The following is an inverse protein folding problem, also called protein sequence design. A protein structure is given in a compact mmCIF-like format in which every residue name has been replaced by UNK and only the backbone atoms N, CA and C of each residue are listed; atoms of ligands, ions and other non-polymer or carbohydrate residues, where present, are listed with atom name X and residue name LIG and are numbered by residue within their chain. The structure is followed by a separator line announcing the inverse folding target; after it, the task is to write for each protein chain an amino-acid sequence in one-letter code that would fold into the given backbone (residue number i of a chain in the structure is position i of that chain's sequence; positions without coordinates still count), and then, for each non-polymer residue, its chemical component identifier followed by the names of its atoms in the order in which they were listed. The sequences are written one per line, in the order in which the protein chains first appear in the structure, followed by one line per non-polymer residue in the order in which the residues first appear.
data_IF_221903035343
#
_entry.id   IF_221903035343
#
_cell.length_a   1.000
_cell.length_b   1.000
_cell.length_c   1.000
_cell.angle_alpha   90.00
_cell.angle_beta   90.00
_cell.angle_gamma   90.00
#
_symmetry.space_group_name_H-M   'P 1'
#
loop_
_entity.id
_entity.type
_entity.pdbx_description
1 polymer ?
#
# COMPACT_ATOMS: atom_id res chain seq x y z
N UNK A 1 47.70 -31.92 49.92
CA UNK A 1 47.70 -31.92 48.33
C UNK A 1 46.46 -32.48 47.45
N UNK A 2 46.07 -31.45 47.02
CA UNK A 2 44.64 -31.98 46.20
C UNK A 2 45.05 -32.73 45.23
N UNK A 3 44.71 -34.17 44.99
CA UNK A 3 44.94 -34.88 44.12
C UNK A 3 44.48 -33.57 42.82
N UNK A 4 45.71 -33.63 41.89
CA UNK A 4 45.28 -33.08 40.68
C UNK A 4 44.03 -33.23 39.28
N UNK A 5 43.56 -34.71 39.84
CA UNK A 5 42.54 -34.94 39.43
C UNK A 5 40.79 -34.35 39.54
N UNK A 6 40.64 -33.87 41.20
CA UNK A 6 39.74 -33.10 41.46
C UNK A 6 39.69 -31.95 40.88
N UNK A 7 40.98 -31.22 40.67
CA UNK A 7 41.12 -29.72 39.95
C UNK A 7 40.78 -29.67 38.43
N UNK A 8 40.84 -30.93 37.96
CA UNK A 8 40.48 -31.23 36.25
C UNK A 8 38.96 -31.70 36.50
N UNK A 9 38.82 -32.23 37.03
CA UNK A 9 37.11 -32.96 36.78
C UNK A 9 36.36 -31.52 37.27
N UNK A 10 36.86 -30.28 38.39
CA UNK A 10 35.97 -29.71 38.66
C UNK A 10 35.95 -28.26 37.36
N UNK A 11 37.43 -28.52 36.89
CA UNK A 11 37.06 -27.60 35.10
C UNK A 11 36.65 -28.08 33.79
N UNK A 12 36.29 -29.29 33.93
CA UNK A 12 35.36 -29.95 32.95
C UNK A 12 34.08 -30.22 33.49
N UNK A 13 33.46 -29.96 35.01
CA UNK A 13 31.95 -29.85 35.52
C UNK A 13 32.11 -28.47 34.79
N UNK A 14 32.97 -27.44 35.39
CA UNK A 14 32.43 -25.82 34.64
C UNK A 14 32.33 -25.33 33.20
N UNK A 15 32.98 -25.96 32.59
CA UNK A 15 32.98 -25.87 30.86
C UNK A 15 31.55 -26.62 30.46
N UNK A 16 31.26 -28.00 31.28
CA UNK A 16 29.57 -28.53 30.79
C UNK A 16 28.43 -27.60 31.59
N UNK A 17 28.56 -27.06 32.46
CA UNK A 17 27.81 -26.05 32.76
C UNK A 17 27.52 -24.62 32.12
N UNK A 18 28.86 -24.40 31.85
CA UNK A 18 28.93 -23.22 31.09
C UNK A 18 28.43 -23.40 29.57
N UNK A 19 28.43 -24.48 28.90
CA UNK A 19 27.83 -25.07 27.98
C UNK A 19 26.07 -25.42 28.16
N UNK A 20 26.02 -25.79 29.29
CA UNK A 20 24.42 -25.84 29.37
C UNK A 20 23.89 -24.73 29.91
N UNK A 21 24.35 -23.43 30.38
CA UNK A 21 23.51 -22.21 30.51
C UNK A 21 23.78 -21.59 29.09
N UNK A 22 24.71 -21.62 28.42
CA UNK A 22 25.05 -20.97 27.07
C UNK A 22 23.87 -21.71 26.06
N UNK A 23 23.91 -23.04 26.49
CA UNK A 23 22.65 -23.74 25.30
C UNK A 23 21.52 -23.58 25.68
N UNK A 24 20.75 -23.48 26.99
CA UNK A 24 19.83 -23.12 27.66
C UNK A 24 18.95 -21.80 26.38
N UNK A 25 19.93 -20.56 26.20
CA UNK A 25 20.08 -19.57 25.97
C UNK A 25 19.40 -19.72 24.29
N UNK A 26 19.25 -20.45 23.85
CA UNK A 26 18.77 -20.88 22.49
C UNK A 26 17.82 -21.47 22.11
N UNK A 27 16.30 -20.96 22.78
CA UNK A 27 15.34 -21.70 22.52
C UNK A 27 14.10 -20.23 22.83
N UNK A 28 14.47 -19.50 22.80
CA UNK A 28 13.03 -18.36 22.48
C UNK A 28 13.74 -17.65 20.77
N UNK A 29 13.47 -18.78 20.07
CA UNK A 29 13.52 -18.40 18.47
C UNK A 29 12.46 -17.69 18.69
N UNK A 30 11.98 -16.37 17.95
CA UNK A 30 11.52 -15.54 17.66
C UNK A 30 10.66 -16.24 16.54
N UNK A 31 9.55 -16.58 17.03
CA UNK A 31 8.92 -17.27 15.46
C UNK A 31 8.20 -15.87 14.56
N UNK A 32 8.90 -15.88 13.41
CA UNK A 32 8.99 -15.14 12.47
C UNK A 32 6.92 -15.65 11.57
N UNK A 33 6.43 -14.96 11.54
CA UNK A 33 5.34 -15.40 11.30
C UNK A 33 5.38 -14.16 9.14
N UNK A 34 4.07 -15.33 8.26
CA UNK A 34 4.41 -14.30 7.39
C UNK A 34 3.48 -13.04 7.48
N UNK A 35 3.66 -12.06 6.82
CA UNK A 35 2.63 -11.10 6.75
C UNK A 35 1.47 -10.97 6.24
N UNK A 36 0.44 -10.40 7.48
CA UNK A 36 -1.12 -10.93 6.52
C UNK A 36 -1.28 -9.87 5.61
N UNK A 37 -1.02 -10.38 4.22
CA UNK A 37 -1.34 -10.06 3.15
C UNK A 37 -3.05 -9.83 3.07
N UNK A 38 -3.49 -8.59 2.57
CA UNK A 38 -5.05 -8.02 2.07
C UNK A 38 -5.13 -7.40 0.88
N UNK A 39 -6.31 -7.48 0.33
CA UNK A 39 -6.33 -5.54 -0.67
C UNK A 39 -6.57 -4.55 -0.17
N UNK A 40 -5.66 -4.07 -0.34
CA UNK A 40 -5.63 -2.57 0.24
C UNK A 40 -7.58 -1.40 0.29
N UNK A 41 -7.72 -1.81 -1.06
CA UNK A 41 -9.00 -1.06 -1.75
C UNK A 41 -10.02 -2.32 -1.51
N UNK A 42 -10.20 -3.17 -0.15
CA UNK A 42 -11.56 -4.09 -0.15
C UNK A 42 -12.97 -2.90 -0.16
N UNK A 43 -14.15 -3.57 -0.53
CA UNK A 43 -15.35 -2.47 -0.16
C UNK A 43 -15.43 -1.75 0.95
N UNK A 44 -15.55 -0.55 0.69
CA UNK A 44 -15.50 0.25 2.12
C UNK A 44 -16.63 -0.01 3.03
N UNK A 45 -16.41 -0.29 4.31
CA UNK A 45 -17.34 -0.16 5.26
C UNK A 45 -18.38 0.70 5.66
N UNK A 46 -19.53 0.61 5.71
CA UNK A 46 -20.79 1.84 5.65
C UNK A 46 -20.12 3.06 6.74
N UNK A 47 -19.16 3.27 7.69
CA UNK A 47 -18.95 3.98 8.63
C UNK A 47 -17.59 5.19 7.78
N UNK A 48 -16.92 3.82 6.83
CA UNK A 48 -16.02 4.75 5.93
C UNK A 48 -16.95 5.68 4.71
N UNK A 49 -17.60 5.28 4.09
CA UNK A 49 -18.69 6.10 3.17
C UNK A 49 -19.71 7.06 3.81
N UNK A 50 -20.29 7.18 4.85
CA UNK A 50 -20.43 7.48 6.30
C UNK A 50 -19.30 8.88 6.01
N UNK A 51 -17.93 8.70 6.70
CA UNK A 51 -17.20 9.67 6.60
C UNK A 51 -17.38 10.06 5.44
N UNK A 52 -16.98 9.83 4.34
CA UNK A 52 -16.92 10.35 2.80
C UNK A 52 -18.04 11.35 2.84
N UNK A 53 -19.09 10.73 3.51
CA UNK A 53 -20.28 11.59 2.84
C UNK A 53 -20.06 12.54 3.45
N UNK A 54 -20.20 12.60 5.31
CA UNK A 54 -19.65 14.05 5.87
C UNK A 54 -18.83 14.87 5.45
N UNK A 55 -17.76 14.41 5.29
CA UNK A 55 -16.46 15.12 5.10
C UNK A 55 -16.19 15.54 3.41
N UNK A 56 -16.88 14.88 2.34
CA UNK A 56 -16.94 14.87 0.68
C UNK A 56 -17.77 15.25 0.50
N UNK A 57 -19.23 14.91 0.58
CA UNK A 57 -20.17 15.14 -0.10
C UNK A 57 -20.62 14.19 -1.20
N UNK A 58 -20.05 12.66 -0.80
CA UNK A 58 -19.77 11.38 -1.46
C UNK A 58 -21.56 11.46 -2.01
N UNK A 59 -22.33 11.11 -1.20
CA UNK A 59 -23.87 11.25 -1.39
C UNK A 59 -24.31 11.87 -2.03
N UNK A 60 -24.75 13.37 -1.96
CA UNK A 60 -24.76 14.43 -3.03
C UNK A 60 -24.46 14.23 -4.66
N UNK A 61 -23.34 13.24 -4.84
CA UNK A 61 -23.01 13.27 -5.88
C UNK A 61 -23.04 11.88 -6.21
N UNK A 62 -22.93 10.59 -5.45
CA UNK A 62 -23.21 9.16 -5.66
C UNK A 62 -24.95 9.14 -5.24
N UNK A 63 -26.09 9.03 -5.49
CA UNK A 63 -27.45 8.74 -5.20
C UNK A 63 -28.28 7.84 -5.50
N UNK A 64 -27.43 6.30 -5.32
CA UNK A 64 -28.15 5.44 -5.80
C UNK A 64 -29.73 5.44 -5.14
N UNK A 65 -29.88 5.50 -4.36
CA UNK A 65 -31.20 5.12 -3.65
C UNK A 65 -32.48 6.07 -4.05
N UNK A 66 -31.90 7.06 -4.11
CA UNK A 66 -33.09 8.45 -5.08
C UNK A 66 -33.12 8.26 -6.45
N UNK A 67 -32.19 7.53 -6.57
CA UNK A 67 -31.68 7.28 -8.64
C UNK A 67 -31.94 5.55 -8.70
N UNK A 68 -32.92 5.34 -8.82
CA UNK A 68 -32.78 3.46 -9.14
C UNK A 68 -32.78 3.39 -10.33
N UNK A 69 -32.91 3.95 -11.35
CA UNK A 69 -32.49 3.84 -13.26
C UNK A 69 -30.62 3.89 -13.06
N UNK A 70 -30.12 4.28 -12.10
CA UNK A 70 -28.73 4.41 -12.49
C UNK A 70 -27.81 3.26 -12.99
N UNK A 71 -27.50 3.34 -13.93
CA UNK A 71 -26.50 2.02 -14.23
C UNK A 71 -25.46 1.93 -13.56
N UNK A 72 -24.46 0.92 -13.47
CA UNK A 72 -23.22 0.95 -13.16
C UNK A 72 -22.36 1.81 -14.02
N UNK A 73 -22.36 2.72 -14.70
CA UNK A 73 -21.75 3.60 -15.69
C UNK A 73 -22.13 4.67 -15.05
N UNK A 74 -23.55 5.04 -14.80
CA UNK A 74 -23.88 6.20 -14.53
C UNK A 74 -22.81 6.33 -12.56
N UNK A 75 -23.15 5.20 -12.11
CA UNK A 75 -22.70 5.30 -10.28
C UNK A 75 -21.05 5.24 -10.40
N UNK A 76 -20.12 4.59 -11.50
CA UNK A 76 -18.75 4.98 -12.42
C UNK A 76 -18.73 6.76 -12.67
N UNK A 77 -19.16 7.35 -13.30
CA UNK A 77 -19.29 8.38 -13.50
C UNK A 77 -19.33 9.14 -12.81
N UNK A 78 -20.33 9.47 -11.99
CA UNK A 78 -20.28 9.88 -10.99
C UNK A 78 -19.32 9.88 -9.41
N UNK A 79 -18.80 8.74 -9.73
CA UNK A 79 -17.66 8.61 -8.92
C UNK A 79 -16.72 9.13 -9.31
N UNK A 80 -15.92 9.29 -10.60
CA UNK A 80 -15.00 10.54 -11.25
C UNK A 80 -15.17 11.78 -10.88
N UNK A 81 -16.17 11.58 -11.11
CA UNK A 81 -16.65 13.45 -11.21
C UNK A 81 -16.40 14.24 -9.41
N UNK A 82 -17.12 12.88 -8.54
CA UNK A 82 -16.68 13.37 -6.92
C UNK A 82 -15.25 13.35 -6.78
N UNK A 83 -14.29 12.19 -7.10
CA UNK A 83 -13.08 12.44 -6.80
C UNK A 83 -12.22 13.13 -7.74
N UNK A 84 -12.82 14.34 -8.80
CA UNK A 84 -12.25 15.26 -9.25
C UNK A 84 -12.27 16.59 -8.88
N UNK A 85 -13.01 16.98 -7.85
CA UNK A 85 -14.10 17.61 -6.75
C UNK A 85 -12.77 17.79 -5.79
N UNK A 86 -12.83 16.03 -5.01
CA UNK A 86 -12.31 15.66 -4.03
C UNK A 86 -10.91 15.54 -3.24
N UNK A 87 -10.51 15.05 -4.67
CA UNK A 87 -9.34 14.30 -4.37
C UNK A 87 -8.84 15.09 -5.49
N UNK A 88 -7.17 15.81 -5.09
CA UNK A 88 -6.05 16.14 -5.62
C UNK A 88 -4.89 15.52 -6.11
N UNK A 89 -4.12 15.21 -6.73
CA UNK A 89 -2.78 15.24 -7.25
C UNK A 89 -1.68 16.09 -6.98
N UNK A 90 -2.06 17.51 -6.68
CA UNK A 90 -1.51 18.97 -6.59
C UNK A 90 -0.64 18.74 -5.10
N UNK A 91 -0.67 17.83 -4.61
CA UNK A 91 -0.07 17.44 -3.85
C UNK A 91 2.12 16.90 -3.98
N UNK A 92 2.51 16.86 -5.11
CA UNK A 92 3.47 16.37 -5.25
C UNK A 92 4.32 16.11 -4.64
N UNK A 93 4.48 17.54 -4.33
CA UNK A 93 5.31 17.70 -3.29
C UNK A 93 5.90 17.62 -2.07
N UNK A 94 4.52 17.24 -1.54
CA UNK A 94 4.19 16.21 -0.33
C UNK A 94 5.60 14.93 0.11
N UNK A 95 6.61 14.70 0.88
CA UNK A 95 7.29 13.53 0.92
C UNK A 95 6.51 12.05 0.80
N UNK A 96 5.34 12.37 1.51
CA UNK A 96 4.78 11.02 1.67
C UNK A 96 3.98 10.88 0.66
N UNK A 97 3.94 11.37 -0.62
CA UNK A 97 2.41 11.58 -1.37
C UNK A 97 3.10 10.06 -2.34
N UNK A 98 3.43 9.33 -2.67
CA UNK A 98 4.05 8.04 -2.94
C UNK A 98 3.99 6.70 -2.17
N UNK A 99 3.66 7.13 -0.59
CA UNK A 99 4.18 6.13 0.46
C UNK A 99 3.08 4.75 0.70
N UNK A 100 1.74 5.10 0.71
CA UNK A 100 0.40 3.71 0.64
C UNK A 100 0.65 2.99 -0.75
N UNK A 101 1.10 3.57 -2.13
CA UNK A 101 1.26 2.86 -2.92
C UNK A 101 2.64 1.71 -3.00
N UNK A 102 3.68 2.46 -2.64
CA UNK A 102 4.90 1.41 -2.44
C UNK A 102 4.99 0.78 -1.61
N UNK A 103 4.19 1.14 -0.93
CA UNK A 103 4.12 0.22 1.02
C UNK A 103 2.94 -0.98 0.75
N UNK A 104 1.62 -0.66 0.07
CA UNK A 104 0.80 -1.90 -0.11
C UNK A 104 1.42 -2.42 -1.72
N UNK A 105 2.36 -2.00 -2.17
CA UNK A 105 2.98 -3.21 -3.47
C UNK A 105 3.64 -4.25 -2.50
N UNK A 106 4.63 -4.26 -1.70
CA UNK A 106 5.04 -5.20 -1.36
C UNK A 106 4.55 -5.61 0.16
N UNK A 107 3.68 -5.32 0.72
CA UNK A 107 2.75 -5.41 2.01
C UNK A 107 1.90 -5.29 1.89
N UNK A 108 0.75 -5.51 1.18
CA UNK A 108 -0.64 -5.06 0.55
C UNK A 108 -1.47 -5.26 2.33
N UNK A 109 -2.28 -3.97 2.08
CA UNK A 109 -3.01 -4.07 3.66
C UNK A 109 -2.33 -3.22 4.60
N UNK A 110 -1.21 -3.01 4.23
CA UNK A 110 -0.34 -2.44 5.21
C UNK A 110 -1.04 -0.92 5.69
N UNK A 111 -1.60 -0.41 4.70
CA UNK A 111 -2.01 1.03 4.92
C UNK A 111 -3.57 1.40 3.86
N UNK A 112 -4.97 0.40 4.34
CA UNK A 112 -5.55 0.24 3.50
C UNK A 112 -6.54 2.03 3.17
N UNK A 113 -7.15 1.83 2.37
CA UNK A 113 -8.01 2.75 1.45
C UNK A 113 -8.35 3.47 2.90
N UNK A 114 -9.48 2.50 3.73
CA UNK A 114 -10.10 2.92 4.89
C UNK A 114 -9.42 3.83 6.10
N UNK A 115 -7.86 4.02 5.89
CA UNK A 115 -7.27 4.96 6.20
C UNK A 115 -6.67 6.05 5.59
N UNK A 116 -6.25 5.81 4.74
CA UNK A 116 -5.74 6.78 4.05
C UNK A 116 -6.87 8.02 3.61
N UNK A 117 -8.35 7.90 3.63
CA UNK A 117 -9.48 8.74 3.20
C UNK A 117 -9.61 9.76 4.33
N UNK A 118 -9.01 9.12 5.64
CA UNK A 118 -9.22 9.92 6.96
C UNK A 118 -8.02 10.81 7.38
N UNK A 119 -6.43 10.33 6.70
CA UNK A 119 -5.41 10.51 7.22
C UNK A 119 -4.52 11.19 6.36
N UNK A 120 -5.30 11.07 4.62
CA UNK A 120 -4.67 12.24 3.77
C UNK A 120 -5.19 13.66 3.19
N UNK A 121 -4.95 14.04 4.05
CA UNK A 121 -5.84 15.20 4.04
C UNK A 121 -5.18 16.59 4.08
N UNK A 122 -5.34 17.48 2.62
CA UNK A 122 -5.01 18.85 2.51
C UNK A 122 -5.66 19.90 2.55
N UNK A 123 -6.17 21.30 2.57
CA UNK A 123 -7.02 22.31 2.78
C UNK A 123 -7.58 22.33 3.90
N UNK A 124 -8.09 23.52 4.00
CA UNK A 124 -9.09 23.39 5.46
C UNK A 124 -10.79 23.42 5.13
N UNK A 125 -11.58 23.04 5.64
CA UNK A 125 -12.93 23.34 5.41
C UNK A 125 -13.47 22.97 4.51
N UNK A 126 -14.41 23.79 3.52
CA UNK A 126 -14.71 23.14 1.90
C UNK A 126 -13.84 22.66 1.34
N UNK A 127 -12.49 22.96 1.03
CA UNK A 127 -11.26 22.85 0.10
C UNK A 127 -10.61 21.91 0.63
N UNK A 128 -11.18 20.99 1.75
CA UNK A 128 -10.50 19.70 2.33
C UNK A 128 -10.43 19.14 0.84
N UNK A 129 -9.52 18.30 0.61
CA UNK A 129 -9.18 17.50 -0.44
C UNK A 129 -8.15 16.18 -0.07
N UNK A 130 -8.62 14.88 -0.11
CA UNK A 130 -7.89 13.62 -0.36
C UNK A 130 -6.96 13.96 -1.30
N UNK A 131 -5.56 13.80 -0.66
CA UNK A 131 -4.45 13.90 -1.53
C UNK A 131 -4.10 12.45 -1.76
N UNK A 132 -3.10 12.35 -3.35
CA UNK A 132 -2.63 11.17 -3.25
C UNK A 132 -2.13 11.03 -4.80
N UNK A 133 -1.28 9.91 -5.79
CA UNK A 133 -0.73 9.37 -6.57
C UNK A 133 -1.90 8.89 -7.65
N UNK A 134 -1.54 8.73 -8.57
CA UNK A 134 -2.47 8.07 -9.48
C UNK A 134 -3.52 6.58 -8.83
N UNK A 135 -2.58 5.71 -7.98
CA UNK A 135 -2.45 4.57 -7.40
C UNK A 135 -3.90 4.72 -6.20
N UNK A 136 -3.39 6.10 -5.54
CA UNK A 136 -4.31 6.56 -4.81
C UNK A 136 -6.09 6.27 -4.91
N UNK A 137 -5.78 7.30 -6.12
CA UNK A 137 -7.14 7.63 -6.91
C UNK A 137 -7.62 6.32 -7.39
N UNK A 138 -7.46 5.28 -7.84
CA UNK A 138 -7.44 4.17 -8.40
C UNK A 138 -7.77 3.01 -7.33
N UNK A 139 -7.04 3.27 -6.34
CA UNK A 139 -7.70 2.73 -4.94
C UNK A 139 -8.85 3.09 -4.45
N UNK A 140 -8.53 4.27 -4.11
CA UNK A 140 -10.17 4.73 -3.38
C UNK A 140 -11.37 4.69 -4.67
N UNK A 141 -10.91 5.07 -5.53
CA UNK A 141 -12.39 4.82 -6.53
C UNK A 141 -12.70 3.41 -6.64
N UNK A 142 -12.08 2.36 -6.85
CA UNK A 142 -12.26 1.33 -6.91
C UNK A 142 -12.91 0.41 -5.22
N UNK A 143 -12.55 0.70 -4.15
CA UNK A 143 -13.17 0.73 -2.59
C UNK A 143 -14.62 1.24 -2.56
N UNK A 144 -14.86 2.39 -3.24
CA UNK A 144 -15.82 2.70 -3.05
C UNK A 144 -17.07 2.32 -4.28
N UNK A 145 -16.25 2.06 -5.25
CA UNK A 145 -17.45 1.07 -5.98
C UNK A 145 -17.81 -0.32 -5.60
N UNK A 146 -16.85 -1.20 -5.55
CA UNK A 146 -17.48 -2.19 -4.73
C UNK A 146 -18.50 -2.09 -3.87
N UNK A 147 -18.28 -1.16 -2.95
CA UNK A 147 -19.30 -0.75 -1.72
C UNK A 147 -20.74 -0.46 -2.53
N UNK A 148 -20.56 0.09 -3.44
CA UNK A 148 -21.96 -0.02 -4.81
C UNK A 148 -22.19 -1.22 -5.32
N UNK A 149 -21.45 -2.17 -5.20
CA UNK A 149 -21.82 -3.53 -5.98
C UNK A 149 -20.98 -3.50 -7.44
N UNK A 150 -20.31 -2.41 -7.68
CA UNK A 150 -19.38 -2.28 -8.72
C UNK A 150 -18.78 -3.41 -9.06
N UNK A 151 -18.65 -4.22 -10.29
CA UNK A 151 -17.63 -5.09 -10.47
C UNK A 151 -16.78 -4.16 -10.95
N UNK A 152 -15.15 -4.26 -10.62
CA UNK A 152 -13.83 -3.24 -10.53
C UNK A 152 -12.64 -3.87 -10.38
N UNK A 153 -12.08 -3.88 -11.42
CA UNK A 153 -10.28 -4.43 -11.21
C UNK A 153 -9.38 -2.95 -11.32
N UNK A 154 -8.04 -3.21 -10.84
CA UNK A 154 -7.05 -1.54 -11.16
C UNK A 154 -6.36 -2.03 -12.22
N UNK A 155 -5.89 -1.47 -13.12
CA UNK A 155 -5.05 -1.84 -13.85
C UNK A 155 -3.86 -1.24 -14.16
N UNK A 156 -2.31 -1.16 -14.84
CA UNK A 156 -1.51 -0.23 -14.40
C UNK A 156 -0.62 -0.10 -15.63
N UNK A 157 -0.04 0.76 -15.94
CA UNK A 157 0.74 0.88 -16.99
C UNK A 157 2.53 0.80 -16.89
N UNK A 158 2.31 -0.82 -17.51
CA UNK A 158 3.49 -1.72 -16.69
C UNK A 158 4.64 -1.10 -17.33
N UNK A 159 5.12 0.40 -17.09
CA UNK A 159 6.42 0.63 -17.60
C UNK A 159 7.17 1.03 -16.26
N UNK A 160 8.41 1.20 -15.79
CA UNK A 160 8.93 1.40 -14.14
C UNK A 160 8.67 3.25 -15.21
N UNK A 161 8.65 4.06 -13.79
CA UNK A 161 9.77 6.01 -14.08
C UNK A 161 10.84 5.74 -14.92
N UNK A 162 11.39 5.05 -13.90
CA UNK A 162 13.10 4.56 -14.42
C UNK A 162 12.98 4.35 -15.67
N UNK A 163 12.53 3.89 -15.87
CA UNK A 163 12.49 3.22 -17.52
C UNK A 163 12.22 4.25 -18.67
N UNK A 164 11.34 5.17 -18.07
CA UNK A 164 10.70 6.33 -19.04
C UNK A 164 11.75 7.45 -18.92
N UNK A 165 12.71 7.61 -18.39
CA UNK A 165 13.43 8.59 -17.90
C UNK A 165 14.60 8.52 -18.61
N UNK A 166 15.34 9.74 -19.52
CA UNK A 166 16.54 9.69 -20.10
C UNK A 166 17.78 9.26 -19.07
N UNK A 167 18.83 8.52 -20.39
CA UNK A 167 19.85 8.46 -19.70
C UNK A 167 20.91 9.01 -19.26
N UNK A 168 21.26 9.41 -17.77
CA UNK A 168 21.90 10.11 -17.59
C UNK A 168 21.55 11.59 -16.41
N UNK A 169 19.73 11.65 -16.33
CA UNK A 169 19.18 12.03 -14.87
C UNK A 169 19.71 11.45 -13.78
N UNK A 170 20.78 10.44 -13.77
CA UNK A 170 20.73 9.88 -12.03
C UNK A 170 19.73 9.07 -12.06
N UNK A 171 18.82 8.42 -12.58
CA UNK A 171 17.83 7.50 -12.26
C UNK A 171 18.71 6.11 -13.08
N UNK A 172 18.95 4.70 -12.60
CA UNK A 172 19.23 3.64 -13.47
C UNK A 172 18.15 3.00 -13.92
N UNK A 173 18.52 2.00 -15.26
CA UNK A 173 17.99 1.33 -16.42
C UNK A 173 17.17 0.09 -15.02
N UNK A 174 15.80 0.35 -15.14
CA UNK A 174 14.97 -0.58 -14.19
C UNK A 174 14.51 -0.30 -12.84
N UNK A 175 13.83 -0.97 -11.90
CA UNK A 175 13.03 -0.71 -10.99
C UNK A 175 14.33 0.30 -9.92
N UNK A 176 13.80 0.91 -9.28
CA UNK A 176 14.71 1.70 -8.40
C UNK A 176 14.03 0.89 -6.68
N UNK A 177 15.40 0.21 -5.97
CA UNK A 177 15.37 0.10 -4.76
C UNK A 177 15.73 0.51 -3.35
N UNK A 178 15.14 -0.04 -2.66
CA UNK A 178 15.50 0.93 -0.85
C UNK A 178 14.16 1.74 -0.57
N UNK A 179 14.24 2.43 0.26
CA UNK A 179 13.88 3.29 1.32
C UNK A 179 14.59 4.79 1.46
N UNK A 180 13.87 5.86 1.60
CA UNK A 180 14.52 6.71 1.81
C UNK A 180 15.01 6.86 3.55
N UNK A 181 15.49 7.80 4.42
CA UNK A 181 15.04 8.04 5.59
C UNK A 181 13.96 8.30 6.05
N UNK A 182 13.63 9.15 5.67
CA UNK A 182 11.85 9.75 5.71
C UNK A 182 10.80 8.54 5.48
N UNK A 183 10.80 8.33 4.40
CA UNK A 183 10.14 6.83 4.58
C UNK A 183 10.21 5.53 5.65
N UNK A 184 11.17 4.90 5.72
CA UNK A 184 11.78 4.50 6.70
C UNK A 184 11.30 4.61 8.16
N UNK A 185 11.53 5.86 8.27
CA UNK A 185 10.74 6.47 9.55
C UNK A 185 9.48 6.54 9.52
N UNK A 186 9.00 6.66 8.76
CA UNK A 186 7.21 6.70 8.41
C UNK A 186 7.07 5.25 8.57
N UNK A 187 7.37 4.63 7.78
CA UNK A 187 7.00 2.86 7.75
C UNK A 187 7.16 1.80 8.79
N UNK A 188 8.22 2.32 9.61
CA UNK A 188 8.28 1.88 11.34
C UNK A 188 7.30 2.35 12.20
N UNK A 189 6.67 3.46 11.72
CA UNK A 189 5.96 4.49 12.55
C UNK A 189 4.53 3.61 12.33
N UNK A 190 4.19 3.46 10.91
CA UNK A 190 3.05 2.14 10.73
C UNK A 190 3.03 0.96 11.10
N UNK A 191 4.07 0.46 11.37
CA UNK A 191 4.35 -0.99 11.52
C UNK A 191 3.92 -0.90 12.65
N UNK A 192 4.56 -0.08 13.81
CA UNK A 192 4.53 -0.21 15.45
C UNK A 192 2.94 0.49 16.07
N UNK A 193 2.56 1.04 14.99
CA UNK A 193 0.74 1.68 15.03
C UNK A 193 -0.35 -0.22 15.22
N UNK A 194 0.37 -1.22 14.01
CA UNK A 194 -0.09 -2.11 13.88
C UNK A 194 0.33 -3.02 14.81
N UNK A 195 1.05 -3.17 15.69
CA UNK A 195 1.63 -3.91 16.71
C UNK A 195 2.84 -4.71 15.87
N UNK A 196 3.28 -4.27 13.93
CA UNK A 196 4.26 -5.39 13.91
C UNK A 196 5.61 -4.82 14.01
N UNK A 197 6.86 -6.00 14.10
CA UNK A 197 7.68 -5.17 14.44
C UNK A 197 8.64 -6.33 12.94
N UNK A 198 8.93 -5.11 11.98
CA UNK A 198 10.24 -5.93 10.77
C UNK A 198 11.29 -5.38 10.78
N UNK A 199 12.64 -6.15 10.55
CA UNK A 199 13.68 -5.91 10.56
C UNK A 199 14.12 -4.88 9.38
N UNK A 200 14.39 -3.27 9.40
CA UNK A 200 14.68 -2.53 8.37
C UNK A 200 15.86 -2.86 7.07
N UNK A 201 16.65 -3.81 7.43
CA UNK A 201 17.00 -4.66 6.00
C UNK A 201 15.98 -5.26 5.14
N UNK A 202 15.22 -6.15 5.99
CA UNK A 202 14.08 -6.67 5.29
C UNK A 202 13.49 -5.69 4.44
N UNK A 203 12.52 -4.94 5.29
CA UNK A 203 11.98 -3.82 4.18
C UNK A 203 12.31 -2.99 3.30
N UNK A 204 14.07 -2.43 3.54
CA UNK A 204 14.34 -2.04 2.34
C UNK A 204 14.66 -2.95 1.14
N UNK A 205 15.23 -3.95 1.23
CA UNK A 205 15.24 -5.27 0.30
C UNK A 205 14.35 -5.74 -0.49
N UNK A 206 13.21 -5.32 0.02
CA UNK A 206 11.91 -5.92 -0.39
C UNK A 206 11.06 -4.78 -1.34
N UNK A 207 11.53 -3.16 -1.05
CA UNK A 207 11.01 -2.39 -1.39
C UNK A 207 11.63 -1.99 -2.99
N UNK A 208 10.70 -1.67 -3.75
CA UNK A 208 10.75 -1.71 -5.34
C UNK A 208 9.76 -0.62 -5.72
N UNK A 209 10.20 0.33 -6.93
CA UNK A 209 9.77 0.82 -7.38
C UNK A 209 8.39 0.18 -8.30
N UNK A 210 7.66 1.19 -8.05
CA UNK A 210 6.22 0.61 -8.94
C UNK A 210 5.91 1.20 -10.03
N UNK A 211 4.48 0.78 -10.85
CA UNK A 211 4.76 1.22 -12.61
C UNK A 211 4.09 2.90 -12.47
N UNK A 212 4.02 3.24 -13.54
CA UNK A 212 4.19 4.73 -13.87
C UNK A 212 2.58 5.37 -13.43
N UNK A 213 1.86 4.09 -13.75
CA UNK A 213 0.22 4.66 -13.17
C UNK A 213 -0.54 4.04 -13.54
N UNK A 214 -1.88 4.21 -12.71
CA UNK A 214 -2.29 3.21 -12.61
C UNK A 214 -4.15 3.54 -12.77
N UNK A 215 -5.15 3.03 -12.88
CA UNK A 215 -6.28 3.37 -13.15
C UNK A 215 -7.45 2.12 -12.87
N UNK A 216 -8.63 2.65 -12.57
CA UNK A 216 -9.57 1.67 -12.24
C UNK A 216 -10.42 1.24 -13.79
N UNK A 217 -10.66 0.15 -13.91
CA UNK A 217 -11.63 -0.68 -14.74
C UNK A 217 -12.70 -0.80 -14.44
N UNK A 218 -14.19 -0.95 -15.06
CA UNK A 218 -15.17 -1.21 -14.67
C UNK A 218 -15.80 -2.03 -15.33
N UNK A 219 -16.42 -3.25 -15.02
CA UNK A 219 -17.21 -4.20 -15.67
C UNK A 219 -18.58 -3.65 -16.36
N UNK A 220 -18.81 -2.86 -17.39
CA UNK A 220 -19.83 -2.82 -18.02
C UNK A 220 -20.33 -3.60 -19.16
N UNK A 221 -21.22 -4.23 -18.86
CA UNK A 221 -21.63 -5.37 -19.55
C UNK A 221 -21.13 -6.62 -20.06
N UNK A 222 -20.05 -6.81 -21.25
CA UNK A 222 -19.00 -7.58 -20.89
C UNK A 222 -17.95 -6.81 -21.36
N UNK A 223 -17.53 -5.39 -20.99
CA UNK A 223 -16.51 -4.69 -21.32
C UNK A 223 -15.35 -3.83 -20.65
N UNK A 224 -14.81 -4.10 -19.93
CA UNK A 224 -13.66 -3.16 -18.80
C UNK A 224 -14.22 -1.93 -19.49
N UNK A 225 -14.52 -0.78 -18.93
CA UNK A 225 -14.32 0.93 -19.27
C UNK A 225 -13.02 1.52 -18.31
N UNK A 226 -12.58 2.29 -19.01
CA UNK A 226 -11.51 3.14 -17.69
C UNK A 226 -12.20 3.87 -17.25
N UNK A 227 -12.46 4.48 -15.98
CA UNK A 227 -12.55 5.58 -15.21
C UNK A 227 -11.45 6.62 -14.41
N UNK A 228 -10.44 6.89 -15.09
CA UNK A 228 -10.04 7.85 -14.56
C UNK A 228 -9.62 9.04 -14.12
N UNK A 229 -9.49 9.26 -13.16
CA UNK A 229 -10.06 10.74 -12.33
C UNK A 229 -9.01 11.14 -11.93
N UNK A 230 -7.23 11.51 -12.97
CA UNK A 230 -6.44 11.81 -12.86
C UNK A 230 -6.16 12.54 -13.50
N UNK A 231 -7.23 12.32 -14.84
CA UNK A 231 -6.73 13.20 -16.05
C UNK A 231 -5.42 12.79 -16.73
N UNK A 232 -5.27 11.70 -16.89
CA UNK A 232 -3.58 11.57 -17.51
C UNK A 232 -3.51 12.08 -18.57
N UNK A 233 -2.28 12.35 -18.81
CA UNK A 233 -1.57 13.66 -20.04
C UNK A 233 -0.24 12.63 -20.83
N UNK A 234 -0.57 12.85 -22.24
CA UNK A 234 1.38 12.02 -22.88
C UNK A 234 0.43 10.80 -23.49
N UNK A 235 1.45 9.67 -23.47
CA UNK A 235 1.25 8.47 -23.39
C UNK A 235 0.21 7.69 -22.72
N UNK A 236 0.29 8.17 -21.49
CA UNK A 236 -0.88 7.73 -20.32
C UNK A 236 -2.16 7.73 -21.00
N UNK A 237 -2.64 8.52 -21.44
CA UNK A 237 -4.13 8.88 -22.04
C UNK A 237 -4.64 8.51 -23.63
N UNK A 238 -3.23 7.45 -24.13
CA UNK A 238 -3.49 7.35 -25.57
C UNK A 238 -3.16 5.83 -25.90
N UNK A 239 -2.15 4.90 -24.81
CA UNK A 239 -1.61 4.10 -25.25
C UNK A 239 -2.84 2.68 -24.35
N UNK A 240 -2.95 1.68 -25.50
CA UNK A 240 -3.30 0.19 -25.26
C UNK A 240 -2.59 -0.26 -24.30
N UNK A 241 -1.21 0.02 -23.57
CA UNK A 241 -0.64 -1.32 -22.18
C UNK A 241 -1.10 -1.09 -21.17
N UNK A 242 -2.28 -1.07 -20.96
CA UNK A 242 -2.62 -0.93 -19.33
C UNK A 242 -3.23 -2.26 -19.03
N UNK A 243 -2.26 -3.04 -18.32
CA UNK A 243 -2.67 -4.29 -17.88
C UNK A 243 -2.99 -4.24 -16.66
N UNK A 244 -4.29 -5.46 -16.42
CA UNK A 244 -4.67 -5.85 -14.87
C UNK A 244 -3.09 -5.87 -13.84
N UNK A 245 -3.15 -5.19 -12.44
CA UNK A 245 -2.79 -5.04 -11.82
C UNK A 245 -3.30 -5.52 -10.43
N UNK A 246 -3.07 -6.96 -10.77
CA UNK A 246 -3.42 -7.56 -9.13
C UNK A 246 -2.77 -6.98 -7.97
N UNK A 247 -3.38 -6.94 -6.59
CA UNK A 247 -3.43 -5.89 -5.43
C UNK A 247 -1.98 -6.77 -5.10
N UNK A 248 -1.84 -7.81 -5.37
CA UNK A 248 -0.52 -9.15 -4.71
C UNK A 248 0.57 -8.97 -5.13
N UNK A 249 0.28 -8.88 -6.88
CA UNK A 249 1.68 -8.81 -7.83
C UNK A 249 3.19 -8.16 -7.18
N UNK A 250 2.71 -7.48 -6.08
CA UNK A 250 4.18 -6.62 -5.71
C UNK A 250 4.26 -7.90 -4.43
N UNK A 251 3.59 -8.24 -3.67
CA UNK A 251 4.00 -8.77 -2.51
C UNK A 251 5.23 -9.50 -2.25
N UNK A 252 5.87 -8.77 -1.31
CA UNK A 252 7.16 -9.87 -1.16
C UNK A 252 6.75 -10.78 -0.26
N UNK A 253 7.25 -12.28 -0.60
CA UNK A 253 6.47 -13.06 0.82
C UNK A 253 7.81 -13.21 1.65
N UNK A 254 9.66 -12.22 1.68
CA UNK A 254 9.75 -13.36 2.17
C UNK A 254 10.18 -11.99 3.37
N UNK A 255 8.96 -11.02 3.66
CA UNK A 255 8.35 -9.93 5.06
C UNK A 255 7.91 -10.96 5.33
N UNK A 256 8.42 -11.33 6.78
CA UNK A 256 8.12 -11.58 8.26
C UNK A 256 8.18 -10.86 9.22
N UNK A 257 6.82 -11.04 10.17
CA UNK A 257 6.96 -9.96 11.31
C UNK A 257 7.38 -11.08 11.93
N UNK A 258 7.47 -10.15 13.59
CA UNK A 258 7.59 -10.42 14.69
C UNK A 258 6.24 -9.83 15.32
N UNK A 259 5.28 -10.43 16.35
CA UNK A 259 4.36 -10.26 16.99
C UNK A 259 4.71 -9.89 18.57
#
# INVERSE_FOLDING_TARGET
MVRMRYVFYAIILTIILLILALGIGCEQQVSFEKFPAFSPYEALSQADIDYLDVNFGLLDSVDVDGNPTWTDEDIANALVAWQRAKMTMDAMALPDISYPMRWNNIMPGIYPVGDMIKTRQMGEGVDTKIYGVCWDHAAVFAAIARYFGLEVRITAYKIYISDSTAPGDGIDDGPERGMGPEESSAMRSRLALLGFSIPEESLRNAMVETYAHYRPEVLIGTAWIDFDATNPTGEYALDSNYEEAPWDEGLDESICIRL
#
